data_IF_265358855351
#
_entry.id   IF_265358855351
#
_cell.length_a   1.000
_cell.length_b   1.000
_cell.length_c   1.000
_cell.angle_alpha   90.00
_cell.angle_beta   90.00
_cell.angle_gamma   90.00
#
_symmetry.space_group_name_H-M   'P 1'
#
loop_
_entity.id
_entity.type
_entity.pdbx_description
1 polymer ?
#
# COMPACT_ATOMS: atom_id res chain seq x y z
N UNK A 1 7.42 -10.77 -13.29
CA UNK A 1 5.98 -10.16 -13.12
C UNK A 1 4.66 -10.76 -13.19
N UNK A 2 4.37 -11.73 -13.99
CA UNK A 2 3.40 -12.17 -13.74
C UNK A 2 2.89 -13.49 -12.18
N UNK A 3 4.21 -14.11 -11.87
CA UNK A 3 4.65 -14.69 -10.99
C UNK A 3 4.14 -13.52 -9.25
N UNK A 4 4.68 -12.61 -9.32
CA UNK A 4 4.28 -11.35 -8.64
C UNK A 4 2.96 -10.83 -8.73
N UNK A 5 2.08 -11.03 -10.00
CA UNK A 5 0.55 -10.12 -10.00
C UNK A 5 0.09 -11.30 -9.08
N UNK A 6 0.46 -12.79 -9.69
CA UNK A 6 -0.57 -13.67 -9.01
C UNK A 6 -0.49 -13.64 -7.40
N UNK A 7 0.68 -13.80 -7.20
CA UNK A 7 0.99 -13.67 -5.48
C UNK A 7 0.37 -12.45 -5.18
N UNK A 8 0.39 -11.35 -5.59
CA UNK A 8 -0.37 -9.98 -5.28
C UNK A 8 -2.20 -10.42 -5.09
N UNK A 9 -2.70 -10.97 -5.96
CA UNK A 9 -4.09 -11.59 -6.13
C UNK A 9 -4.39 -12.11 -4.96
N UNK A 10 -3.54 -13.19 -4.70
CA UNK A 10 -3.37 -13.87 -3.42
C UNK A 10 -3.26 -13.40 -2.35
N UNK A 11 -2.37 -12.55 -1.96
CA UNK A 11 -2.02 -11.96 -0.96
C UNK A 11 -2.74 -10.71 -0.38
N UNK A 12 -3.26 -10.11 -1.05
CA UNK A 12 -4.29 -8.79 -0.64
C UNK A 12 -5.37 -9.06 -1.53
N UNK A 13 -5.60 -9.84 -2.35
CA UNK A 13 -6.84 -10.10 -3.00
C UNK A 13 -8.04 -11.07 -2.80
N UNK A 14 -7.04 -12.68 -1.82
CA UNK A 14 -7.15 -13.60 -1.07
C UNK A 14 -8.77 -13.99 -2.12
N UNK A 15 -8.00 -14.24 -3.32
CA UNK A 15 -8.40 -15.59 -4.34
C UNK A 15 -8.50 -16.82 -4.04
N UNK A 16 -7.59 -17.42 -3.25
CA UNK A 16 -7.79 -18.39 -2.44
C UNK A 16 -8.79 -18.47 -1.38
N UNK A 17 -9.51 -17.57 -1.16
CA UNK A 17 -11.04 -17.66 0.18
C UNK A 17 -12.01 -17.40 -1.07
N UNK A 18 -11.60 -16.86 -2.22
CA UNK A 18 -13.00 -17.02 -3.04
C UNK A 18 -13.34 -18.00 -4.11
N UNK A 19 -12.27 -18.99 -4.15
CA UNK A 19 -11.89 -20.21 -4.96
C UNK A 19 -11.21 -21.30 -3.84
N UNK A 20 -11.85 -22.04 -3.08
CA UNK A 20 -11.07 -22.94 -2.02
C UNK A 20 -10.20 -23.90 -2.87
N UNK A 21 -10.28 -24.42 -3.97
CA UNK A 21 -9.54 -25.29 -4.88
C UNK A 21 -8.20 -24.54 -4.47
N UNK A 22 -8.03 -23.15 -5.02
CA UNK A 22 -6.63 -22.37 -4.84
C UNK A 22 -6.14 -22.91 -3.71
N UNK A 23 -6.56 -22.83 -2.56
CA UNK A 23 -5.77 -22.91 -1.25
C UNK A 23 -5.49 -24.70 -1.23
N UNK A 24 -6.34 -25.64 -1.65
CA UNK A 24 -6.62 -27.07 -1.44
C UNK A 24 -5.24 -27.24 -2.24
N UNK A 25 -4.84 -26.99 -3.04
CA UNK A 25 -3.77 -26.64 -4.01
C UNK A 25 -2.56 -26.18 -4.09
N UNK A 26 -2.20 -25.47 -2.75
CA UNK A 26 -1.45 -25.03 -1.77
C UNK A 26 -0.61 -23.73 -3.11
N UNK A 27 -1.97 -23.18 -4.00
CA UNK A 27 -1.42 -22.64 -4.98
C UNK A 27 0.18 -21.35 -3.77
N UNK A 28 -1.06 -20.42 -3.11
CA UNK A 28 0.07 -19.42 -2.40
C UNK A 28 1.17 -20.56 -1.87
N UNK A 29 1.49 -20.88 -1.33
CA UNK A 29 3.16 -21.44 -1.13
C UNK A 29 4.05 -21.69 -2.72
N UNK A 30 3.16 -22.11 -3.22
CA UNK A 30 3.76 -22.28 -4.67
C UNK A 30 4.53 -21.02 -5.60
N UNK A 31 3.39 -20.41 -5.06
CA UNK A 31 3.67 -18.41 -5.61
C UNK A 31 5.50 -18.40 -4.88
N UNK A 32 4.83 -18.02 -3.59
CA UNK A 32 5.83 -17.76 -2.72
C UNK A 32 7.17 -18.18 -3.06
N UNK A 33 7.54 -19.24 -3.11
CA UNK A 33 8.57 -20.21 -3.41
C UNK A 33 8.76 -19.85 -4.87
N UNK A 34 8.03 -19.72 -5.95
CA UNK A 34 8.31 -19.56 -7.68
C UNK A 34 8.88 -17.94 -6.83
N UNK A 35 8.60 -16.66 -6.54
CA UNK A 35 8.88 -15.19 -6.01
C UNK A 35 10.06 -15.75 -5.96
N UNK A 36 10.41 -16.21 -4.72
CA UNK A 36 11.70 -16.18 -4.34
C UNK A 36 12.98 -16.91 -4.98
N UNK A 37 12.88 -17.84 -5.66
CA UNK A 37 13.84 -18.49 -6.55
C UNK A 37 13.98 -17.30 -8.03
N UNK A 38 12.67 -17.12 -8.27
CA UNK A 38 12.77 -15.81 -9.52
C UNK A 38 13.41 -14.79 -8.82
N UNK A 39 13.18 -13.71 -7.70
CA UNK A 39 14.27 -13.15 -7.12
C UNK A 39 15.68 -13.35 -6.51
N UNK A 40 16.14 -14.62 -6.20
CA UNK A 40 17.24 -14.96 -5.78
C UNK A 40 17.94 -15.06 -7.37
N UNK A 41 17.52 -15.66 -8.23
CA UNK A 41 17.82 -16.01 -9.75
C UNK A 41 18.08 -14.42 -10.21
N UNK A 42 17.22 -13.04 -9.77
CA UNK A 42 17.28 -11.89 -10.51
C UNK A 42 18.56 -11.09 -9.54
N UNK A 43 18.63 -11.53 -8.62
CA UNK A 43 19.98 -10.94 -7.38
C UNK A 43 21.51 -11.45 -8.11
N UNK A 44 21.90 -12.55 -8.53
CA UNK A 44 23.02 -13.17 -9.32
C UNK A 44 23.50 -12.24 -10.71
N UNK A 45 22.79 -11.40 -11.20
CA UNK A 45 22.94 -10.39 -12.18
C UNK A 45 24.56 -9.15 -11.84
N UNK A 46 25.15 -8.98 -12.96
CA UNK A 46 26.41 -8.24 -12.37
C UNK A 46 25.81 -6.93 -11.93
N UNK A 47 25.14 -6.39 -11.41
CA UNK A 47 24.98 -5.65 -11.51
C UNK A 47 23.68 -5.40 -10.14
N UNK A 48 23.52 -5.03 -8.63
CA UNK A 48 22.80 -5.10 -7.61
C UNK A 48 21.63 -3.94 -7.73
N UNK A 49 20.49 -4.32 -7.75
CA UNK A 49 19.44 -3.65 -8.21
C UNK A 49 19.24 -2.31 -7.27
N UNK A 50 19.31 -1.38 -8.09
CA UNK A 50 19.08 0.16 -7.39
C UNK A 50 17.87 0.14 -6.41
N UNK A 51 16.87 -0.36 -6.00
CA UNK A 51 15.84 -0.43 -5.26
C UNK A 51 16.36 -0.97 -3.85
N UNK A 52 17.31 -1.78 -4.23
CA UNK A 52 18.21 -2.45 -2.48
C UNK A 52 18.36 -0.93 -1.96
N UNK A 53 18.73 -0.09 -2.35
CA UNK A 53 19.55 0.59 -2.15
C UNK A 53 18.52 2.41 -1.01
N UNK A 54 17.07 2.36 -1.83
CA UNK A 54 16.45 3.02 -1.12
C UNK A 54 15.97 2.94 0.07
N UNK A 55 15.97 4.09 1.09
CA UNK A 55 15.50 3.90 2.41
C UNK A 55 14.31 3.30 3.07
N UNK A 56 13.15 3.50 1.90
CA UNK A 56 11.58 2.74 2.09
C UNK A 56 11.74 1.46 1.90
N UNK A 57 12.70 1.01 1.16
CA UNK A 57 12.67 -0.65 1.44
C UNK A 57 13.51 -0.85 2.88
N UNK A 58 14.45 -0.57 3.37
CA UNK A 58 15.22 -0.60 4.05
C UNK A 58 14.51 -1.11 5.92
N UNK A 59 13.30 0.15 5.56
CA UNK A 59 12.79 0.45 7.10
C UNK A 59 11.86 -0.92 7.08
N UNK A 60 11.34 -1.66 6.34
CA UNK A 60 10.13 -2.89 6.67
C UNK A 60 11.22 -3.85 7.05
N UNK A 61 12.40 -4.15 6.41
CA UNK A 61 13.23 -5.18 6.41
C UNK A 61 13.89 -4.52 8.60
N UNK A 62 14.09 -3.77 9.05
CA UNK A 62 14.33 -3.01 10.17
C UNK A 62 13.11 -3.16 11.29
N UNK A 63 11.92 -2.93 10.45
CA UNK A 63 10.68 -3.78 11.51
C UNK A 63 11.19 -5.19 11.47
N UNK A 64 11.12 -6.23 10.50
CA UNK A 64 11.28 -7.28 10.67
C UNK A 64 12.40 -7.66 11.84
N UNK A 65 13.83 -7.09 11.76
CA UNK A 65 14.82 -7.26 12.34
C UNK A 65 14.34 -6.62 13.93
N UNK A 66 13.73 -5.93 14.07
CA UNK A 66 13.10 -5.68 15.50
C UNK A 66 12.33 -6.72 15.73
N UNK A 67 11.29 -7.15 15.16
CA UNK A 67 10.43 -8.66 15.54
C UNK A 67 11.02 -9.84 16.15
N UNK A 68 12.15 -9.77 15.08
CA UNK A 68 13.11 -10.99 15.50
C UNK A 68 13.71 -10.90 16.49
N UNK A 69 14.52 -9.66 16.90
CA UNK A 69 15.01 -9.66 18.21
C UNK A 69 14.40 -9.72 19.34
N UNK A 70 12.83 -8.91 19.07
CA UNK A 70 11.64 -9.24 20.13
C UNK A 70 11.49 -10.41 20.38
N UNK A 71 11.63 -11.49 19.79
CA UNK A 71 10.51 -12.83 19.74
C UNK A 71 11.08 -13.37 21.29
N UNK A 72 12.37 -12.92 21.80
CA UNK A 72 12.81 -14.09 23.25
C UNK A 72 11.72 -13.09 24.12
N UNK A 73 11.19 -12.10 23.76
CA UNK A 73 10.55 -11.53 25.15
C UNK A 73 9.02 -10.92 24.84
N UNK A 74 8.55 -11.38 23.84
CA UNK A 74 7.21 -11.50 23.15
C UNK A 74 6.44 -12.15 24.32
N UNK A 75 5.16 -11.65 24.49
CA UNK A 75 4.40 -12.72 25.26
C UNK A 75 3.51 -14.23 25.14
N UNK A 76 3.76 -14.00 23.49
CA UNK A 76 3.55 -15.37 22.88
C UNK A 76 4.33 -15.38 22.16
N UNK A 77 5.70 -16.14 22.61
CA UNK A 77 6.77 -16.44 21.30
C UNK A 77 6.43 -16.85 20.24
N UNK A 78 5.49 -18.18 20.20
CA UNK A 78 4.93 -19.01 19.60
C UNK A 78 3.92 -18.37 18.26
N UNK A 79 3.60 -17.88 18.60
CA UNK A 79 2.62 -17.10 18.20
C UNK A 79 3.25 -15.63 17.23
N UNK A 80 4.02 -15.19 17.84
CA UNK A 80 5.22 -13.91 16.66
C UNK A 80 5.72 -14.47 16.31
N UNK A 81 6.51 -16.23 16.68
CA UNK A 81 7.16 -16.97 15.42
C UNK A 81 6.51 -16.91 14.30
N UNK A 82 5.50 -17.75 14.51
CA UNK A 82 4.38 -18.13 13.34
C UNK A 82 4.19 -17.29 12.46
N UNK A 83 3.60 -15.96 13.19
CA UNK A 83 3.25 -14.59 12.47
C UNK A 83 4.51 -13.51 11.46
N UNK A 84 5.90 -13.89 11.97
CA UNK A 84 7.00 -13.44 11.73
C UNK A 84 7.01 -14.20 10.72
N UNK A 85 7.39 -15.61 10.03
CA UNK A 85 7.38 -16.67 9.26
C UNK A 85 6.54 -16.98 8.43
N UNK A 86 4.91 -16.86 8.39
CA UNK A 86 3.61 -17.25 7.96
C UNK A 86 3.13 -15.76 7.49
N UNK A 87 3.56 -14.49 7.98
CA UNK A 87 2.80 -13.64 7.44
C UNK A 87 3.43 -12.91 6.96
N UNK A 88 4.11 -12.10 8.22
CA UNK A 88 5.25 -11.17 7.53
C UNK A 88 6.13 -11.21 6.32
N UNK A 89 6.72 -12.04 7.21
CA UNK A 89 8.16 -12.56 5.63
C UNK A 89 7.04 -12.81 4.32
N UNK A 90 6.47 -13.47 3.61
CA UNK A 90 5.42 -13.55 2.55
C UNK A 90 4.74 -11.92 2.00
N UNK A 91 4.75 -11.25 2.55
CA UNK A 91 4.69 -9.63 2.55
C UNK A 91 5.61 -8.92 2.08
N UNK A 92 6.79 -9.20 3.12
CA UNK A 92 7.54 -8.58 2.44
C UNK A 92 8.39 -8.99 1.19
N UNK A 93 8.22 -10.40 1.07
CA UNK A 93 8.58 -11.18 -0.40
C UNK A 93 7.76 -10.38 -1.53
N UNK A 94 6.52 -9.73 -0.95
CA UNK A 94 5.44 -9.31 -2.20
C UNK A 94 6.10 -8.18 -2.27
N UNK A 95 6.77 -7.74 -1.32
CA UNK A 95 6.86 -6.02 -1.17
C UNK A 95 8.12 -6.06 -2.04
N UNK A 96 8.81 -6.96 -2.43
CA UNK A 96 10.57 -6.58 -3.05
C UNK A 96 10.23 -7.19 -4.17
N UNK A 97 9.08 -8.14 -4.22
CA UNK A 97 8.26 -9.07 -5.76
C UNK A 97 7.84 -7.88 -6.54
N UNK A 98 7.15 -6.81 -5.89
CA UNK A 98 6.51 -5.59 -6.91
C UNK A 98 7.57 -4.62 -7.12
N UNK A 99 8.56 -4.45 -5.65
CA UNK A 99 9.76 -3.40 -6.62
C UNK A 99 10.95 -4.08 -7.78
N UNK A 100 11.06 -5.17 -7.77
CA UNK A 100 11.91 -5.87 -8.54
C UNK A 100 10.82 -5.81 -9.94
N UNK A 101 9.74 -6.08 -10.39
CA UNK A 101 8.82 -6.36 -11.48
C UNK A 101 8.86 -5.01 -12.02
N UNK A 102 8.65 -3.38 -11.32
CA UNK A 102 8.46 -2.50 -12.07
C UNK A 102 9.91 -2.19 -12.59
N UNK A 103 10.06 -2.17 -13.66
CA UNK A 103 11.38 -1.24 -14.34
C UNK A 103 11.12 0.05 -15.08
N UNK A 104 10.24 0.22 -15.46
CA UNK A 104 9.98 1.14 -16.41
C UNK A 104 8.11 1.46 -15.71
N UNK A 105 7.68 2.84 -17.00
CA UNK A 105 6.02 3.30 -16.70
C UNK A 105 5.19 2.10 -16.51
N UNK A 106 5.32 1.40 -17.92
CA UNK A 106 4.26 0.80 -18.52
C UNK A 106 3.92 -0.47 -17.71
N UNK A 107 5.29 -0.97 -16.85
CA UNK A 107 5.17 -2.30 -15.71
C UNK A 107 4.48 -1.55 -14.29
N UNK A 108 4.66 -0.17 -14.13
CA UNK A 108 3.81 0.12 -13.06
C UNK A 108 2.60 0.23 -13.28
N UNK A 109 2.25 0.97 -14.45
CA UNK A 109 0.91 0.57 -14.92
C UNK A 109 0.27 -0.39 -14.95
N UNK A 110 0.81 -1.82 -15.98
CA UNK A 110 0.14 -2.77 -15.84
C UNK A 110 0.29 -3.60 -14.48
N UNK A 111 0.88 -3.07 -13.38
CA UNK A 111 0.90 -3.81 -11.89
C UNK A 111 0.22 -2.85 -11.35
N UNK A 112 -0.08 -1.77 -11.35
CA UNK A 112 -1.29 -0.97 -10.77
C UNK A 112 -3.05 -1.08 -11.51
N UNK A 113 -2.85 -1.48 -12.89
CA UNK A 113 -3.90 -2.51 -13.52
C UNK A 113 -4.80 -3.67 -12.94
N UNK A 114 -3.83 -4.57 -13.00
CA UNK A 114 -3.33 -5.60 -12.04
C UNK A 114 -4.32 -5.53 -10.84
N UNK A 115 -3.73 -4.54 -9.58
CA UNK A 115 -4.12 -4.65 -8.90
C UNK A 115 -5.55 -3.93 -8.36
N UNK A 116 -6.36 -3.04 -9.42
CA UNK A 116 -7.37 -2.61 -9.86
C UNK A 116 -8.56 -3.72 -10.15
N UNK A 117 -7.81 -5.00 -11.25
CA UNK A 117 -8.77 -5.95 -11.65
C UNK A 117 -8.79 -7.21 -10.30
N UNK A 118 -7.79 -7.16 -9.62
CA UNK A 118 -8.14 -8.17 -8.44
C UNK A 118 -9.22 -7.19 -7.66
N UNK A 119 -8.93 -5.84 -7.24
CA UNK A 119 -9.56 -5.46 -6.35
C UNK A 119 -11.46 -5.67 -6.70
N UNK A 120 -11.78 -5.71 -8.22
CA UNK A 120 -13.03 -5.34 -8.83
C UNK A 120 -13.58 -6.82 -8.38
N UNK A 121 -12.47 -7.60 -8.96
CA UNK A 121 -12.73 -9.28 -8.91
C UNK A 121 -13.25 -9.61 -7.20
N UNK A 122 -12.45 -8.93 -6.29
CA UNK A 122 -12.81 -9.09 -4.91
C UNK A 122 -14.23 -8.63 -4.66
N UNK A 123 -14.39 -7.27 -4.68
CA UNK A 123 -15.20 -6.60 -4.71
C UNK A 123 -16.81 -7.71 -5.46
N UNK A 124 -16.66 -7.87 -6.57
CA UNK A 124 -17.91 -8.38 -7.06
C UNK A 124 -18.39 -9.95 -6.66
N UNK A 125 -16.85 -10.20 -6.45
CA UNK A 125 -17.45 -11.76 -5.26
C UNK A 125 -18.36 -11.36 -4.13
N UNK A 126 -17.33 -10.52 -3.42
CA UNK A 126 -18.24 -9.80 -2.13
C UNK A 126 -19.74 -9.54 -2.32
N UNK A 127 -19.34 -8.48 -3.04
CA UNK A 127 -21.17 -8.35 -3.84
C UNK A 127 -22.36 -9.23 -3.85
N UNK A 128 -21.74 -10.54 -4.68
CA UNK A 128 -22.76 -11.50 -5.07
C UNK A 128 -22.93 -12.55 -4.23
N UNK A 129 -22.07 -12.64 -3.19
CA UNK A 129 -22.06 -14.17 -2.63
C UNK A 129 -21.43 -13.84 -1.26
N UNK A 130 -21.12 -12.81 -0.57
CA UNK A 130 -21.48 -12.55 1.04
C UNK A 130 -22.72 -12.35 1.25
N UNK A 131 -22.96 -12.55 2.77
CA UNK A 131 -24.18 -12.05 3.32
C UNK A 131 -23.77 -11.05 3.89
N UNK A 132 -24.98 -10.38 3.75
CA UNK A 132 -24.56 -9.08 5.33
C UNK A 132 -24.83 -9.11 6.40
N UNK A 133 -24.15 -8.86 7.29
CA UNK A 133 -24.02 -9.28 8.49
C UNK A 133 -24.90 -9.32 9.21
N UNK A 134 -25.88 -9.84 10.68
CA UNK A 134 -26.74 -9.49 11.38
C UNK A 134 -26.43 -7.93 11.56
N UNK A 135 -25.43 -6.91 11.61
CA UNK A 135 -25.58 -5.92 11.67
C UNK A 135 -25.66 -5.17 10.77
N UNK A 136 -25.95 -5.29 9.72
CA UNK A 136 -26.57 -4.83 8.49
C UNK A 136 -25.16 -3.95 7.54
N UNK A 137 -24.29 -4.83 7.77
CA UNK A 137 -22.57 -4.46 7.21
C UNK A 137 -22.41 -5.36 6.18
N UNK A 138 -21.80 -4.96 5.03
CA UNK A 138 -21.24 -6.10 3.93
C UNK A 138 -19.85 -6.27 4.59
N UNK A 139 -18.92 -7.26 5.10
CA UNK A 139 -17.48 -7.90 5.11
C UNK A 139 -16.96 -8.30 4.23
N UNK A 140 -15.35 -8.72 4.12
CA UNK A 140 -15.09 -9.01 3.05
C UNK A 140 -14.86 -10.58 2.87
N UNK A 141 -16.08 -11.12 3.47
CA UNK A 141 -16.13 -12.31 3.29
C UNK A 141 -14.96 -12.89 5.37
N UNK A 142 -14.19 -14.39 4.93
CA UNK A 142 -14.14 -15.00 6.01
C UNK A 142 -12.77 -13.94 6.72
N UNK A 143 -12.08 -13.24 5.83
CA UNK A 143 -10.95 -12.96 6.28
C UNK A 143 -10.93 -11.32 7.20
N UNK A 144 -11.52 -10.08 6.23
CA UNK A 144 -11.72 -9.17 6.07
C UNK A 144 -12.41 -8.87 6.76
N UNK A 145 -12.96 -8.15 7.64
CA UNK A 145 -13.57 -7.27 8.33
C UNK A 145 -14.53 -6.07 7.25
N UNK A 146 -16.00 -5.55 7.67
CA UNK A 146 -16.02 -4.02 6.87
C UNK A 146 -14.94 -3.30 6.54
N UNK A 147 -14.67 -3.00 8.17
CA UNK A 147 -13.87 -1.82 8.17
C UNK A 147 -12.88 -2.28 7.18
N UNK A 148 -12.05 -3.29 7.33
CA UNK A 148 -10.47 -3.52 6.50
C UNK A 148 -11.08 -3.31 5.30
N UNK A 149 -12.50 -4.03 4.87
CA UNK A 149 -12.41 -3.94 3.23
C UNK A 149 -12.82 -2.40 2.98
N UNK A 150 -13.58 -1.68 3.77
CA UNK A 150 -13.88 -0.30 3.32
C UNK A 150 -12.21 0.61 3.54
N UNK A 151 -10.81 -0.14 4.00
CA UNK A 151 -9.88 0.75 4.26
C UNK A 151 -9.15 -0.07 2.76
N UNK A 152 -9.52 -1.22 2.18
CA UNK A 152 -8.30 -1.28 0.98
C UNK A 152 -9.00 -0.91 -0.09
N UNK A 153 -10.87 -0.94 -0.19
CA UNK A 153 -11.51 -0.16 -1.40
C UNK A 153 -11.13 1.38 -1.75
N UNK A 154 -11.30 2.21 -0.46
CA UNK A 154 -10.87 3.65 -0.46
C UNK A 154 -9.90 3.91 -0.64
N UNK A 155 -8.52 3.35 0.03
CA UNK A 155 -7.02 3.03 -1.06
C UNK A 155 -6.75 2.80 -1.96
N UNK A 156 -7.67 2.08 -3.10
CA UNK A 156 -7.73 1.91 -4.15
C UNK A 156 -8.38 2.75 -4.73
N UNK A 157 -9.36 4.21 -4.42
CA UNK A 157 -9.94 5.10 -5.50
C UNK A 157 -8.92 5.48 -6.23
N UNK A 158 -7.95 6.19 -5.40
CA UNK A 158 -6.69 7.11 -6.39
C UNK A 158 -6.19 6.21 -7.32
N UNK A 159 -5.96 4.96 -7.36
CA UNK A 159 -5.25 3.91 -8.69
C UNK A 159 -6.49 4.34 -9.66
N UNK A 160 -7.78 3.76 -8.97
CA UNK A 160 -8.75 4.18 -10.21
C UNK A 160 -9.17 5.17 -11.28
N UNK A 161 -8.61 6.10 -10.25
CA UNK A 161 -8.69 7.59 -10.63
C UNK A 161 -7.40 7.70 -11.59
N UNK A 162 -6.42 7.38 -11.31
CA UNK A 162 -5.01 7.30 -12.08
C UNK A 162 -5.58 6.95 -13.96
N UNK A 163 -6.26 6.10 -14.04
CA UNK A 163 -6.69 5.34 -15.09
C UNK A 163 -7.85 6.37 -15.96
N UNK A 164 -8.19 6.88 -15.38
CA UNK A 164 -8.86 8.23 -16.10
C UNK A 164 -8.15 9.52 -16.70
N UNK A 165 -6.47 9.85 -16.57
CA UNK A 165 -6.12 10.38 -17.58
C UNK A 165 -5.77 10.31 -18.55
N UNK A 166 -5.74 11.34 -19.28
CA UNK A 166 -5.38 11.70 -20.77
C UNK A 166 -4.08 10.71 -21.25
N UNK A 167 -4.78 10.16 -22.74
CA UNK A 167 -3.94 9.16 -23.05
C UNK A 167 -4.28 7.86 -22.62
N UNK A 168 -4.56 7.58 -21.56
CA UNK A 168 -5.21 6.18 -21.47
C UNK A 168 -6.34 5.89 -22.32
N UNK A 169 -5.97 4.16 -22.98
CA UNK A 169 -6.94 3.33 -23.94
C UNK A 169 -8.41 3.74 -23.26
N UNK A 170 -9.46 3.73 -24.26
CA UNK A 170 -10.78 4.32 -23.53
C UNK A 170 -11.35 2.84 -22.97
N UNK A 171 -11.30 1.65 -23.20
CA UNK A 171 -11.89 0.28 -22.34
C UNK A 171 -11.08 0.76 -21.31
N UNK A 172 -9.67 0.82 -20.86
CA UNK A 172 -9.26 0.99 -19.19
C UNK A 172 -9.64 2.44 -18.68
N UNK A 173 -10.85 3.24 -19.39
CA UNK A 173 -11.07 4.37 -18.49
C UNK A 173 -12.28 3.84 -18.59
N UNK A 174 -12.98 2.78 -19.04
CA UNK A 174 -14.23 2.68 -19.10
C UNK A 174 -14.36 1.79 -17.75
N UNK A 175 -13.43 0.62 -17.67
CA UNK A 175 -13.23 -0.38 -16.91
C UNK A 175 -13.10 0.57 -15.37
N UNK A 176 -12.13 1.53 -15.28
CA UNK A 176 -11.62 2.64 -14.26
C UNK A 176 -13.49 3.24 -13.31
N UNK A 177 -14.03 3.74 -14.42
CA UNK A 177 -15.31 4.30 -14.04
C UNK A 177 -16.04 3.04 -13.29
N UNK A 178 -16.41 1.97 -14.09
CA UNK A 178 -17.02 0.78 -13.73
C UNK A 178 -16.37 0.24 -12.07
N UNK A 179 -15.33 0.27 -12.25
CA UNK A 179 -14.86 0.11 -10.51
C UNK A 179 -14.80 0.96 -9.59
N UNK A 180 -14.61 2.59 -10.11
CA UNK A 180 -15.35 3.46 -9.08
C UNK A 180 -16.49 3.39 -8.58
N UNK A 181 -17.53 2.94 -9.50
CA UNK A 181 -19.01 2.95 -8.91
C UNK A 181 -19.14 1.64 -8.08
N UNK A 182 -18.39 0.48 -8.28
CA UNK A 182 -18.52 -0.89 -7.44
C UNK A 182 -17.86 -0.76 -6.00
N UNK A 183 -16.28 0.09 -6.04
CA UNK A 183 -16.02 0.22 -4.85
C UNK A 183 -16.42 1.22 -3.88
N UNK A 184 -17.21 2.44 -4.69
CA UNK A 184 -17.71 3.00 -3.63
C UNK A 184 -18.97 2.60 -3.07
N UNK A 185 -19.87 1.44 -4.24
CA UNK A 185 -21.30 0.80 -3.49
C UNK A 185 -20.53 0.08 -2.49
N UNK A 186 -19.63 -0.41 -2.64
CA UNK A 186 -19.13 -1.46 -1.67
C UNK A 186 -18.65 -0.44 0.09
N UNK A 187 -18.11 0.02 -0.01
CA UNK A 187 -17.61 1.00 0.91
C UNK A 187 -18.88 1.88 1.72
N UNK A 188 -20.30 1.92 1.05
CA UNK A 188 -21.48 2.37 1.41
C UNK A 188 -21.71 0.85 1.95
N UNK A 189 -22.09 -0.08 1.62
CA UNK A 189 -22.79 -1.60 2.24
C UNK A 189 -21.74 -1.99 3.42
N UNK A 190 -20.45 -1.34 3.47
CA UNK A 190 -19.71 -1.99 4.73
C UNK A 190 -20.07 -0.97 5.92
N UNK A 191 -20.70 -0.06 5.67
CA UNK A 191 -21.48 0.78 6.98
C UNK A 191 -20.11 1.26 7.68
N UNK A 192 -18.40 1.31 7.31
CA UNK A 192 -17.60 1.67 7.75
C UNK A 192 -17.39 3.01 8.00
N UNK A 193 -17.37 3.83 9.53
CA UNK A 193 -17.47 5.24 9.50
C UNK A 193 -15.86 5.96 9.23
N UNK A 194 -14.97 4.87 9.45
CA UNK A 194 -13.48 5.09 9.54
C UNK A 194 -13.11 5.32 7.62
N UNK A 195 -14.21 4.47 7.27
CA UNK A 195 -14.05 4.25 5.65
C UNK A 195 -14.50 5.74 5.10
N UNK A 196 -15.71 6.00 5.38
CA UNK A 196 -16.33 7.02 5.03
C UNK A 196 -15.15 8.66 5.48
N UNK A 197 -15.06 8.34 6.41
CA UNK A 197 -13.79 9.94 7.06
C UNK A 197 -12.92 9.75 6.04
N UNK A 198 -12.26 8.47 5.38
CA UNK A 198 -10.99 8.31 4.70
C UNK A 198 -11.28 8.75 3.44
N UNK A 199 -12.57 8.26 2.70
CA UNK A 199 -13.36 8.72 1.58
C UNK A 199 -13.43 10.52 1.40
N UNK A 200 -13.81 11.16 2.21
CA UNK A 200 -14.07 12.36 2.45
C UNK A 200 -12.28 13.04 2.04
N UNK A 201 -11.17 12.48 2.91
CA UNK A 201 -10.03 13.02 2.67
C UNK A 201 -9.35 12.69 1.36
N UNK A 202 -9.46 11.02 0.48
CA UNK A 202 -9.63 11.08 -0.77
C UNK A 202 -9.65 11.59 -1.66
N UNK A 203 -11.31 12.11 -1.33
CA UNK A 203 -12.11 13.22 -2.46
C UNK A 203 -11.23 14.67 -2.16
N UNK A 204 -11.65 14.81 -0.93
CA UNK A 204 -10.42 16.42 -1.30
C UNK A 204 -9.38 15.77 -1.40
N UNK A 205 -8.43 14.69 -1.57
CA UNK A 205 -7.23 14.95 -2.40
C UNK A 205 -7.14 14.76 -3.81
N UNK A 206 -8.21 14.38 -4.49
CA UNK A 206 -8.49 13.61 -5.81
C UNK A 206 -8.66 15.51 -6.46
N UNK A 207 -9.88 16.43 -5.78
CA UNK A 207 -9.75 17.57 -5.94
C UNK A 207 -8.74 18.70 -6.12
N UNK A 208 -7.80 18.33 -4.96
CA UNK A 208 -6.88 19.66 -4.70
C UNK A 208 -5.23 19.21 -5.21
N UNK A 209 -5.23 18.26 -4.59
CA UNK A 209 -3.67 18.29 -5.23
C UNK A 209 -3.73 16.74 -6.43
N UNK A 210 -4.84 15.79 -6.88
CA UNK A 210 -4.21 15.09 -7.98
C UNK A 210 -4.37 16.28 -9.45
N UNK A 211 -3.20 16.90 -9.35
CA UNK A 211 -3.16 17.84 -10.84
C UNK A 211 -3.27 17.41 -12.03
N UNK A 212 -2.61 15.96 -11.88
CA UNK A 212 -2.44 15.35 -13.62
C UNK A 212 -3.44 14.81 -14.07
N UNK A 213 -4.83 14.59 -13.30
CA UNK A 213 -6.08 14.58 -13.63
C UNK A 213 -7.06 16.14 -13.88
N UNK A 214 -7.64 15.85 -15.11
CA UNK A 214 -8.23 17.14 -15.57
C UNK A 214 -9.38 17.74 -14.77
N UNK A 215 -9.53 18.99 -14.62
CA UNK A 215 -10.62 19.15 -13.33
C UNK A 215 -12.25 19.11 -13.85
N UNK A 216 -12.36 18.94 -14.58
CA UNK A 216 -13.24 18.27 -14.84
C UNK A 216 -13.94 16.75 -14.84
N UNK A 217 -12.86 16.33 -14.67
CA UNK A 217 -12.63 14.46 -14.27
C UNK A 217 -12.87 14.25 -12.65
N UNK A 218 -11.78 14.86 -12.24
CA UNK A 218 -12.08 15.13 -10.72
C UNK A 218 -13.13 15.61 -9.83
N UNK A 219 -13.88 16.89 -10.46
CA UNK A 219 -15.36 17.26 -9.82
C UNK A 219 -15.76 16.36 -10.23
N UNK A 220 -16.28 15.57 -11.59
CA UNK A 220 -17.09 14.46 -11.51
C UNK A 220 -17.33 13.16 -11.07
N UNK A 221 -15.76 13.27 -10.76
CA UNK A 221 -15.84 11.56 -10.38
C UNK A 221 -15.60 11.81 -8.32
N UNK A 222 -15.58 12.91 -7.90
CA UNK A 222 -16.14 13.22 -6.82
C UNK A 222 -17.85 13.36 -6.53
N UNK A 223 -18.37 14.06 -7.73
CA UNK A 223 -19.67 14.34 -7.59
C UNK A 223 -20.23 12.71 -7.86
N UNK A 224 -19.95 12.41 -8.71
CA UNK A 224 -20.40 10.95 -8.90
C UNK A 224 -20.47 9.73 -7.69
N UNK A 225 -19.35 10.10 -7.21
CA UNK A 225 -19.30 9.59 -6.00
C UNK A 225 -20.14 10.07 -4.64
N UNK A 226 -20.41 10.91 -4.57
CA UNK A 226 -21.43 12.00 -4.06
C UNK A 226 -22.85 11.87 -4.15
N UNK A 227 -23.33 11.24 -5.48
CA UNK A 227 -24.50 10.98 -5.80
C UNK A 227 -24.91 9.39 -5.30
N UNK A 228 -24.01 8.80 -5.76
CA UNK A 228 -23.71 6.91 -5.59
C UNK A 228 -24.38 6.70 -4.00
N UNK A 229 -23.52 8.00 -2.95
CA UNK A 229 -23.77 7.74 -1.79
C UNK A 229 -24.84 8.20 -1.20
N UNK A 230 -25.91 9.59 -1.73
CA UNK A 230 -26.93 9.68 -1.35
C UNK A 230 -27.55 8.55 -2.08
N UNK A 231 -27.88 8.28 -3.29
CA UNK A 231 -28.77 7.21 -3.73
C UNK A 231 -28.44 6.02 -3.02
N UNK A 232 -27.96 5.09 -3.07
CA UNK A 232 -27.57 3.79 -2.65
C UNK A 232 -27.19 3.74 -1.02
N UNK A 233 -27.06 5.09 -0.28
CA UNK A 233 -26.98 4.84 1.10
C UNK A 233 -28.27 5.00 2.08
N UNK A 234 -28.53 3.62 2.72
CA UNK A 234 -29.95 3.45 3.20
C UNK A 234 -29.89 4.62 4.35
N UNK A 235 -31.17 4.37 4.91
CA UNK A 235 -31.30 5.18 5.84
C UNK A 235 -30.53 4.56 7.40
N UNK A 236 -30.10 3.46 7.24
CA UNK A 236 -29.66 2.85 8.72
C UNK A 236 -28.42 3.34 8.32
N UNK A 237 -27.56 3.72 7.12
CA UNK A 237 -26.57 3.85 7.17
C UNK A 237 -25.85 5.47 7.17
N UNK A 238 -26.60 6.48 6.74
CA UNK A 238 -26.96 7.75 7.50
C UNK A 238 -26.97 7.52 8.68
N UNK A 239 -27.85 6.59 9.47
CA UNK A 239 -28.09 6.92 10.86
C UNK A 239 -26.58 6.75 11.58
N UNK A 240 -25.66 5.76 11.38
CA UNK A 240 -24.69 5.23 11.58
C UNK A 240 -23.34 6.46 11.56
N UNK A 241 -23.77 6.72 10.00
CA UNK A 241 -22.63 8.04 9.98
C UNK A 241 -23.28 9.24 10.73
N UNK A 242 -24.17 9.70 11.17
CA UNK A 242 -24.79 10.47 12.06
C UNK A 242 -24.18 10.70 13.44
N UNK A 243 -23.63 9.39 14.27
CA UNK A 243 -22.92 8.80 15.15
C UNK A 243 -21.60 9.64 15.17
N UNK A 244 -20.69 10.12 14.38
CA UNK A 244 -19.29 10.85 13.98
C UNK A 244 -19.82 12.08 14.69
N UNK A 245 -21.27 12.80 14.51
CA UNK A 245 -21.55 14.18 15.16
C UNK A 245 -21.94 13.90 16.85
N UNK A 246 -22.28 12.77 16.82
CA UNK A 246 -22.74 12.19 18.46
C UNK A 246 -21.87 11.90 19.25
N UNK A 247 -20.96 12.23 19.97
CA UNK A 247 -19.53 10.88 20.41
C UNK A 247 -20.22 10.21 21.71
N UNK A 248 -21.04 10.71 22.42
CA UNK A 248 -21.69 10.46 23.47
C UNK A 248 -22.55 9.09 23.40
N UNK A 249 -23.03 8.87 22.06
CA UNK A 249 -24.26 7.94 21.72
C UNK A 249 -23.36 6.97 21.27
N UNK A 250 -21.78 7.35 20.89
CA UNK A 250 -20.95 5.76 20.59
C UNK A 250 -20.64 4.82 21.42
N UNK A 251 -20.85 3.95 21.39
CA UNK A 251 -20.21 2.57 21.98
C UNK A 251 -18.69 2.86 21.99
N UNK A 252 -18.02 2.94 21.30
CA UNK A 252 -16.75 3.24 20.76
C UNK A 252 -16.04 4.20 21.67
N UNK A 253 -16.93 5.09 21.83
CA UNK A 253 -15.82 6.50 22.46
C UNK A 253 -16.25 6.35 23.95
N UNK A 254 -17.48 5.51 24.67
CA UNK A 254 -17.94 5.28 25.94
C UNK A 254 -17.55 4.03 26.81
N UNK A 255 -17.99 2.79 26.36
CA UNK A 255 -17.60 1.83 26.64
C UNK A 255 -16.02 1.41 27.43
N UNK A 256 -15.81 1.08 28.43
CA UNK A 256 -14.62 0.34 28.81
C UNK A 256 -13.73 -0.26 28.12
N UNK A 257 -14.46 -1.15 26.81
CA UNK A 257 -14.16 -1.99 25.62
C UNK A 257 -14.49 -1.52 24.38
N UNK A 258 -14.77 -0.10 24.93
CA UNK A 258 -14.52 0.14 23.40
C UNK A 258 -13.54 0.83 23.18
N UNK A 259 -12.96 1.53 21.27
CA UNK A 259 -12.09 1.71 20.80
C UNK A 259 -11.11 2.54 22.05
N UNK A 260 -11.69 4.05 22.25
CA UNK A 260 -11.01 4.81 22.39
C UNK A 260 -10.38 4.34 23.83
N UNK A 261 -10.86 3.64 25.06
CA UNK A 261 -10.30 2.87 25.77
C UNK A 261 -9.48 1.86 25.71
N UNK A 262 -9.83 0.53 24.30
CA UNK A 262 -8.70 0.27 23.86
C UNK A 262 -6.51 0.63 23.35
N UNK A 263 -7.34 2.11 22.67
CA UNK A 263 -6.15 3.07 22.31
C UNK A 263 -5.39 3.07 23.59
N UNK A 264 -6.43 3.88 24.33
CA UNK A 264 -5.16 4.30 25.74
C UNK A 264 -4.75 3.20 26.25
N UNK A 265 -4.95 2.24 26.51
CA UNK A 265 -4.27 0.67 26.99
C UNK A 265 -3.28 0.69 26.10
N UNK A 266 -3.37 0.50 24.79
CA UNK A 266 -1.99 0.13 24.17
C UNK A 266 -1.09 1.30 23.93
N UNK A 267 -1.63 2.37 24.32
CA UNK A 267 -0.39 3.50 24.08
C UNK A 267 0.23 3.16 25.91
N UNK A 268 -0.49 2.24 26.64
CA UNK A 268 -0.09 2.10 28.39
C UNK A 268 1.30 1.30 27.52
N UNK A 269 0.71 -0.33 26.89
CA UNK A 269 1.89 -1.36 26.26
C UNK A 269 2.53 -0.75 25.38
N UNK A 270 2.70 0.15 24.80
CA UNK A 270 3.96 0.90 24.23
C UNK A 270 5.09 1.62 25.12
N UNK A 271 4.61 2.33 25.97
CA UNK A 271 5.11 3.24 27.36
C UNK A 271 6.11 2.27 28.20
N UNK A 272 5.11 1.13 28.77
CA UNK A 272 5.66 0.20 29.75
C UNK A 272 6.50 -0.69 28.74
N UNK A 273 6.82 -1.13 27.64
CA UNK A 273 7.70 -1.56 26.39
C UNK A 273 8.10 -0.89 25.42
N UNK A 274 8.89 0.52 25.35
CA UNK A 274 8.89 1.02 24.83
C UNK A 274 10.10 1.17 23.70
N UNK A 275 10.81 -0.12 24.24
CA UNK A 275 11.66 -1.12 22.36
C UNK A 275 11.76 -1.70 22.06
N UNK A 276 10.47 -2.55 22.18
CA UNK A 276 10.28 -3.66 21.41
C UNK A 276 8.75 -4.31 21.34
N UNK A 277 8.58 -3.28 22.51
CA UNK A 277 6.26 -3.43 22.70
C UNK A 277 6.40 -5.31 23.43
N UNK A 278 5.18 -5.57 23.07
CA UNK A 278 4.83 -6.53 24.04
C UNK A 278 5.01 -7.99 22.58
N UNK A 279 5.46 -7.69 21.70
CA UNK A 279 5.46 -8.97 20.59
C UNK A 279 4.78 -9.02 19.73
N UNK A 280 5.28 -8.99 18.36
CA UNK A 280 4.67 -9.30 16.97
C UNK A 280 3.36 -9.84 17.14
N UNK A 281 2.38 -9.16 16.40
CA UNK A 281 0.81 -9.79 16.56
C UNK A 281 0.30 -9.69 17.87
N UNK A 282 0.68 -9.92 19.03
CA UNK A 282 0.21 -9.81 20.23
C UNK A 282 -0.24 -9.02 20.69
N UNK A 283 -0.96 -7.79 20.44
CA UNK A 283 -1.43 -6.85 20.93
C UNK A 283 -3.23 -7.78 21.74
N UNK A 284 -3.61 -8.42 21.11
CA UNK A 284 -5.27 -9.19 22.08
C UNK A 284 -4.44 -9.76 23.28
N UNK A 285 -3.00 -10.48 23.23
CA UNK A 285 -2.44 -11.02 24.15
C UNK A 285 -2.70 -10.28 24.82
N UNK A 286 -1.88 -9.33 25.26
CA UNK A 286 -2.02 -8.12 25.74
C UNK A 286 -3.05 -7.47 26.37
N UNK A 287 -3.98 -7.08 25.61
CA UNK A 287 -5.57 -6.90 26.64
C UNK A 287 -6.22 -8.29 27.29
N UNK A 288 -5.57 -9.11 26.76
CA UNK A 288 -6.26 -10.38 27.53
C UNK A 288 -5.40 -10.11 28.87
N UNK A 289 -4.22 -10.67 28.77
CA UNK A 289 -3.13 -10.50 29.96
C UNK A 289 -2.79 -9.42 31.14
N UNK A 290 -2.46 -8.40 29.93
CA UNK A 290 -2.42 -7.07 31.60
C UNK A 290 -3.07 -5.68 31.41
N UNK A 291 -4.03 -6.28 30.46
CA UNK A 291 -5.07 -5.16 30.88
C UNK A 291 -6.07 -5.05 32.34
N UNK A 292 -5.99 -4.06 33.19
CA UNK A 292 -6.90 -4.20 34.25
C UNK A 292 -8.00 -4.86 33.86
N UNK A 293 -9.05 -4.64 32.91
CA UNK A 293 -10.24 -4.51 32.59
C UNK A 293 -10.56 -6.55 32.40
N UNK A 294 -9.64 -7.05 31.79
CA UNK A 294 -9.24 -8.35 32.28
C UNK A 294 -9.06 -8.78 33.26
N UNK A 295 -8.50 -8.60 33.95
CA UNK A 295 -8.02 -9.00 35.24
C UNK A 295 -9.40 -9.11 36.45
N UNK A 296 -10.34 -7.93 36.21
CA UNK A 296 -11.67 -7.41 37.17
C UNK A 296 -12.50 -8.54 36.39
N UNK A 297 -12.45 -8.77 35.09
CA UNK A 297 -13.49 -9.48 34.57
C UNK A 297 -13.17 -11.16 34.33
N UNK A 298 -12.00 -11.49 34.81
CA UNK A 298 -11.53 -12.54 35.32
C UNK A 298 -11.63 -12.75 36.79
N UNK A 299 -11.86 -12.09 37.68
CA UNK A 299 -12.15 -12.04 39.11
C UNK A 299 -13.50 -12.21 39.51
N UNK A 300 -14.50 -11.69 38.65
CA UNK A 300 -16.03 -11.67 38.47
C UNK A 300 -16.41 -12.95 37.96
N UNK A 301 -15.85 -13.98 37.08
CA UNK A 301 -15.59 -15.18 36.29
C UNK A 301 -16.50 -14.35 35.19
N UNK A 302 -16.49 -13.30 34.45
CA UNK A 302 -17.06 -12.96 33.32
C UNK A 302 -15.86 -12.91 32.74
N UNK A 303 -16.47 -13.62 31.07
CA UNK A 303 -15.50 -13.77 30.28
C UNK A 303 -15.05 -12.01 29.17
N UNK A 304 -14.01 -11.87 29.02
CA UNK A 304 -13.94 -10.71 28.41
C UNK A 304 -13.66 -11.17 26.72
N UNK A 305 -14.05 -10.50 25.41
CA UNK A 305 -13.50 -10.17 24.56
C UNK A 305 -12.56 -9.94 24.26
N UNK A 306 -11.01 -10.36 23.90
CA UNK A 306 -9.69 -9.76 23.83
C UNK A 306 -9.94 -9.17 22.23
N UNK A 307 -10.01 -7.81 22.35
CA UNK A 307 -9.91 -6.96 20.86
C UNK A 307 -8.71 -6.55 20.57
N UNK A 308 -8.12 -6.83 18.84
CA UNK A 308 -7.53 -6.17 18.44
C UNK A 308 -7.34 -4.44 18.46
N UNK A 309 -6.34 -3.59 18.30
CA UNK A 309 -6.51 -2.25 18.42
C UNK A 309 -7.63 -1.21 17.60
N UNK A 310 -7.50 -2.08 16.38
CA UNK A 310 -8.26 -1.35 15.50
C UNK A 310 -7.79 0.36 15.09
N UNK A 311 -6.62 0.34 15.43
CA UNK A 311 -6.33 1.56 15.09
C UNK A 311 -4.39 0.70 14.81
N UNK A 312 -4.01 0.88 13.33
CA UNK A 312 -2.38 0.56 12.90
C UNK A 312 -1.75 1.17 13.57
N UNK A 313 -1.70 2.16 13.94
CA UNK A 313 -0.91 3.14 14.96
C UNK A 313 -0.44 2.93 16.38
N UNK A 314 -1.41 2.54 17.13
CA UNK A 314 -1.10 1.81 18.36
C UNK A 314 -0.86 0.17 18.69
N UNK A 315 -1.61 -0.25 17.17
CA UNK A 315 -1.22 -1.53 16.87
C UNK A 315 0.03 -2.09 17.16
N UNK A 316 1.00 -1.08 16.45
CA UNK A 316 2.54 -0.91 16.23
C UNK A 316 3.08 -0.80 17.38
N UNK A 317 2.70 0.25 18.22
CA UNK A 317 3.33 1.16 19.32
C UNK A 317 3.02 -0.06 19.92
N UNK A 318 2.24 -1.12 20.56
CA UNK A 318 1.92 -1.74 20.96
C UNK A 318 2.65 -3.04 21.47
N UNK A 319 2.86 -3.70 20.28
CA UNK A 319 3.45 -4.85 19.62
C UNK A 319 4.99 -4.27 19.54
N UNK A 320 5.54 -3.36 18.91
CA UNK A 320 6.45 -3.12 18.40
C UNK A 320 7.53 -2.11 19.12
N UNK A 321 6.56 -1.36 20.29
CA UNK A 321 7.21 -0.27 21.06
C UNK A 321 7.21 0.99 20.40
N UNK A 322 7.92 2.15 20.82
CA UNK A 322 8.05 3.49 20.55
C UNK A 322 8.98 3.29 19.42
N UNK A 323 9.77 2.35 18.93
CA UNK A 323 10.87 1.66 18.21
C UNK A 323 10.53 1.34 16.82
N UNK A 324 9.23 0.41 17.19
CA UNK A 324 7.90 0.21 15.79
C UNK A 324 7.31 0.93 15.32
N UNK A 325 6.70 1.93 16.21
CA UNK A 325 5.94 3.18 15.89
C UNK A 325 7.01 4.11 15.15
N UNK A 326 8.00 4.81 15.40
CA UNK A 326 8.90 5.59 14.45
C UNK A 326 9.23 5.09 13.31
N UNK A 327 9.89 3.72 13.22
CA UNK A 327 9.60 2.93 11.91
C UNK A 327 9.05 3.19 11.09
N UNK A 328 7.63 2.85 11.59
CA UNK A 328 6.38 2.55 10.68
C UNK A 328 5.96 4.31 10.17
N UNK A 329 6.34 5.10 10.77
CA UNK A 329 5.90 6.29 10.49
C UNK A 329 6.80 7.11 9.72
N UNK A 330 8.41 6.53 9.94
CA UNK A 330 9.72 7.14 8.95
C UNK A 330 9.19 6.51 7.34
N UNK A 331 8.70 5.24 7.68
CA UNK A 331 8.16 4.37 6.57
C UNK A 331 7.43 5.90 5.79
N UNK A 332 6.16 5.50 6.22
CA UNK A 332 4.88 6.66 5.40
C UNK A 332 5.74 8.03 5.41
N UNK A 333 5.83 8.74 5.93
CA UNK A 333 6.28 10.12 5.90
C UNK A 333 7.77 10.14 4.42
N UNK A 334 8.68 9.52 4.26
CA UNK A 334 9.78 9.29 3.48
C UNK A 334 9.14 8.44 2.12
N UNK A 335 7.94 7.50 1.99
CA UNK A 335 7.47 7.62 0.50
C UNK A 335 6.34 8.97 0.56
N UNK A 336 5.86 9.22 1.29
CA UNK A 336 4.92 10.77 1.22
C UNK A 336 5.63 11.58 0.53
N UNK A 337 6.95 11.75 1.33
CA UNK A 337 8.22 13.07 1.01
C UNK A 337 8.56 12.80 -0.25
N UNK A 338 9.23 11.52 -0.70
CA UNK A 338 9.68 11.04 -1.88
C UNK A 338 8.48 11.17 -3.46
N UNK A 339 7.07 10.91 -2.93
CA UNK A 339 6.26 11.20 -3.68
C UNK A 339 6.04 12.52 -4.33
N UNK A 340 6.06 13.48 -3.14
CA UNK A 340 5.70 14.79 -3.26
C UNK A 340 7.01 15.85 -4.30
N UNK A 341 7.73 14.92 -4.31
CA UNK A 341 9.25 15.55 -4.82
C UNK A 341 8.65 15.28 -6.47
N UNK A 342 8.10 14.48 -6.60
CA UNK A 342 7.77 14.12 -8.36
C UNK A 342 6.87 15.34 -8.89
N UNK A 343 7.76 15.79 -9.37
CA UNK A 343 6.57 16.97 -10.12
C UNK A 343 7.27 16.84 -12.02
N UNK A 344 6.24 17.28 -12.28
CA UNK A 344 6.08 17.13 -13.79
C UNK A 344 5.99 19.21 -14.11
N UNK A 345 6.40 19.53 -15.55
CA UNK A 345 6.38 20.74 -16.07
C UNK A 345 7.23 21.58 -15.32
N UNK A 346 7.23 22.84 -16.03
CA UNK A 346 8.42 24.09 -16.43
C UNK A 346 9.33 24.21 -15.27
N UNK A 347 8.30 23.81 -13.69
CA UNK A 347 9.15 24.25 -12.37
C UNK A 347 9.55 22.77 -12.04
N UNK A 348 9.39 21.55 -12.50
CA UNK A 348 9.71 20.54 -12.27
C UNK A 348 10.89 19.56 -12.46
N UNK A 349 11.34 18.29 -12.18
CA UNK A 349 12.39 17.70 -12.45
C UNK A 349 11.80 17.47 -14.52
N UNK A 350 13.30 18.21 -15.09
CA UNK A 350 13.18 17.47 -16.67
C UNK A 350 12.56 16.14 -16.83
N UNK A 351 13.30 15.38 -16.19
CA UNK A 351 13.37 14.03 -16.32
C UNK A 351 12.18 13.36 -16.27
N UNK A 352 11.25 13.81 -15.36
CA UNK A 352 9.40 13.47 -15.31
C UNK A 352 8.57 13.65 -15.74
N UNK A 353 8.44 12.43 -16.49
CA UNK A 353 6.98 12.79 -17.06
C UNK A 353 5.50 13.19 -16.40
N UNK A 354 4.47 13.30 -17.37
CA UNK A 354 3.02 13.48 -16.98
C UNK A 354 2.53 12.61 -16.35
N UNK A 355 3.00 11.27 -17.03
CA UNK A 355 2.61 9.92 -16.48
C UNK A 355 3.06 9.34 -15.25
N UNK A 356 4.62 10.12 -14.66
CA UNK A 356 5.12 9.48 -13.62
C UNK A 356 4.72 10.32 -12.64
N UNK A 357 4.21 11.78 -13.03
CA UNK A 357 3.37 12.74 -11.95
C UNK A 357 2.25 12.21 -11.59
N UNK A 358 1.29 11.74 -12.49
CA UNK A 358 0.39 11.08 -12.33
C UNK A 358 0.07 9.83 -11.63
N UNK A 359 1.21 9.17 -12.10
CA UNK A 359 1.44 7.64 -10.99
C UNK A 359 1.86 7.81 -9.29
N UNK A 360 2.37 8.63 -9.25
CA UNK A 360 3.15 9.24 -7.97
C UNK A 360 1.95 9.99 -7.32
N UNK A 361 1.11 11.03 -7.93
CA UNK A 361 -0.19 11.29 -7.27
C UNK A 361 -1.25 10.25 -6.66
N UNK A 362 -1.31 9.30 -8.16
CA UNK A 362 -2.08 7.84 -7.04
C UNK A 362 -1.90 7.26 -6.41
N UNK A 363 -0.56 6.71 -6.02
CA UNK A 363 0.66 6.42 -4.83
C UNK A 363 0.16 7.28 -3.22
N UNK A 364 0.50 9.01 -3.65
CA UNK A 364 0.22 9.11 -2.44
C UNK A 364 -1.64 9.73 -2.16
N UNK A 365 -2.09 9.64 -3.13
CA UNK A 365 -3.86 9.47 -2.66
C UNK A 365 -4.02 8.07 -2.15
N UNK A 366 -3.49 6.95 -2.30
CA UNK A 366 -3.71 5.33 -1.96
C UNK A 366 -3.14 5.53 -0.46
N UNK A 367 -1.91 6.05 -0.28
CA UNK A 367 -1.09 6.15 1.28
C UNK A 367 -2.27 6.75 2.08
N UNK A 368 -2.57 8.68 1.85
CA UNK A 368 -3.13 9.09 2.09
C UNK A 368 -4.67 8.31 2.62
N UNK A 369 -5.48 7.86 2.05
CA UNK A 369 -6.62 6.72 2.01
C UNK A 369 -6.42 5.47 3.04
N UNK A 370 -5.02 5.34 2.86
CA UNK A 370 -4.61 4.04 3.64
C UNK A 370 -4.26 4.54 5.15
N UNK A 371 -3.76 5.30 5.32
CA UNK A 371 -3.76 6.04 6.89
C UNK A 371 -4.93 6.96 7.42
N UNK A 372 -5.57 7.38 6.68
CA UNK A 372 -6.36 8.05 7.28
C UNK A 372 -7.81 6.35 8.02
N UNK A 373 -7.84 5.67 7.19
CA UNK A 373 -8.62 4.82 7.30
C UNK A 373 -8.11 3.45 8.17
N UNK A 374 -6.46 3.40 8.30
CA UNK A 374 -5.96 2.36 9.21
C UNK A 374 -5.88 3.54 10.45
N UNK A 375 -5.97 4.34 10.66
CA UNK A 375 -6.11 5.27 11.71
C UNK A 375 -7.40 4.07 13.09
N UNK A 376 -8.66 3.96 12.31
CA UNK A 376 -9.24 3.43 12.74
C UNK A 376 -9.70 1.57 12.26
N UNK A 377 -8.70 1.01 12.14
CA UNK A 377 -8.31 -0.69 11.21
C UNK A 377 -6.98 -0.70 12.06
N UNK A 378 -6.63 -2.01 12.26
CA UNK A 378 -5.51 -2.90 12.50
C UNK A 378 -5.03 -3.44 11.14
N UNK A 379 -4.37 -2.93 10.66
CA UNK A 379 -3.68 -2.92 8.77
C UNK A 379 -2.29 -2.77 9.04
N UNK A 380 -1.56 -2.28 9.36
CA UNK A 380 -0.22 -2.18 10.10
C UNK A 380 0.49 -3.06 8.90
N UNK A 381 0.36 -4.34 9.20
CA UNK A 381 0.73 -5.26 8.47
C UNK A 381 0.15 -5.95 7.32
N UNK A 382 -0.96 -5.27 6.91
CA UNK A 382 -1.76 -5.59 5.58
C UNK A 382 -0.90 -5.69 4.34
N UNK A 383 -0.45 -6.88 3.46
CA UNK A 383 0.15 -7.07 2.19
C UNK A 383 -0.48 -5.76 1.63
N UNK A 384 -1.78 -5.65 1.36
CA UNK A 384 -1.75 -4.27 0.76
C UNK A 384 -0.86 -3.10 0.93
N UNK A 385 -0.82 -2.62 2.21
CA UNK A 385 0.57 -1.40 2.44
C UNK A 385 1.73 -1.66 1.56
N UNK A 386 2.39 -2.80 2.17
CA UNK A 386 3.37 -3.08 1.30
C UNK A 386 3.67 -3.23 0.16
N UNK A 387 2.47 -3.58 -0.69
CA UNK A 387 2.50 -3.59 -2.00
C UNK A 387 2.58 -2.35 -2.77
N UNK A 388 1.66 -1.06 -1.82
CA UNK A 388 2.12 0.36 -2.40
C UNK A 388 3.36 0.94 -1.83
N UNK A 389 4.09 0.23 -1.03
CA UNK A 389 5.37 0.61 -0.77
C UNK A 389 6.48 0.54 -1.33
N UNK A 390 6.34 -0.98 -1.96
CA UNK A 390 7.20 -1.41 -3.10
C UNK A 390 6.81 -0.90 -4.34
N UNK A 391 5.36 -0.55 -4.49
CA UNK A 391 5.51 0.40 -5.96
C UNK A 391 5.83 1.56 -6.00
N UNK A 392 6.03 2.60 -4.66
CA UNK A 392 7.05 3.51 -4.18
C UNK A 392 8.41 3.17 -4.81
N UNK A 393 8.99 2.29 -4.08
CA UNK A 393 10.36 1.37 -3.94
C UNK A 393 10.80 1.35 -5.60
N UNK A 394 9.66 1.06 -6.57
CA UNK A 394 9.92 0.90 -7.75
C UNK A 394 10.15 1.82 -8.63
N UNK A 395 9.57 3.01 -7.99
CA UNK A 395 9.13 4.21 -9.18
C UNK A 395 10.77 5.33 -8.75
N UNK A 396 10.90 5.26 -7.59
CA UNK A 396 12.40 5.53 -6.68
C UNK A 396 13.45 5.03 -8.00
N UNK A 397 13.38 3.80 -8.07
CA UNK A 397 14.48 2.93 -8.50
C UNK A 397 14.50 2.92 -10.16
N UNK A 398 13.41 3.20 -10.77
CA UNK A 398 13.45 3.41 -12.71
C UNK A 398 13.54 5.02 -12.44
N UNK A 399 13.20 5.98 -12.00
CA UNK A 399 13.73 7.15 -12.37
C UNK A 399 15.19 7.34 -12.03
N UNK A 400 15.72 6.75 -10.95
CA UNK A 400 17.48 6.71 -10.87
C UNK A 400 18.17 6.48 -12.17
N UNK A 401 17.40 4.89 -12.52
CA UNK A 401 18.00 4.67 -13.91
C UNK A 401 17.89 5.52 -14.81
N UNK A 402 16.85 5.88 -15.41
CA UNK A 402 16.35 7.43 -16.47
C UNK A 402 17.77 8.25 -16.29
N UNK A 403 17.62 8.79 -15.02
CA UNK A 403 18.51 10.20 -14.96
C UNK A 403 19.84 9.67 -15.19
N UNK A 404 20.49 8.50 -14.79
CA UNK A 404 22.06 7.95 -14.90
C UNK A 404 21.54 7.51 -16.38
N UNK A 405 21.12 7.23 -17.70
CA UNK A 405 21.17 6.83 -19.01
C UNK A 405 21.18 8.40 -19.86
N UNK A 406 20.13 9.40 -19.07
CA UNK A 406 20.22 10.99 -19.81
C UNK A 406 21.56 11.51 -19.13
N UNK A 407 22.39 11.44 -18.62
CA UNK A 407 23.47 11.81 -17.62
C UNK A 407 24.62 11.83 -18.73
N UNK A 408 24.45 9.99 -18.54
CA UNK A 408 25.22 9.51 -19.78
C UNK A 408 25.85 9.66 -21.15
N UNK A 409 24.29 9.67 -21.74
CA UNK A 409 23.84 10.55 -23.23
C UNK A 409 24.12 12.06 -23.41
N UNK A 410 24.25 13.08 -22.84
CA UNK A 410 24.69 14.08 -22.30
C UNK A 410 26.55 14.05 -22.19
N UNK A 411 27.08 13.61 -21.52
CA UNK A 411 28.38 13.42 -21.44
C UNK A 411 28.94 13.12 -22.78
N UNK A 412 28.53 11.88 -22.99
CA UNK A 412 29.04 11.24 -24.70
C UNK A 412 29.18 12.11 -25.46
N UNK A 413 27.74 13.04 -25.74
CA UNK A 413 27.41 14.45 -26.56
C UNK A 413 28.38 15.69 -26.26
N UNK A 414 29.23 15.82 -25.14
CA UNK A 414 30.15 16.62 -24.57
C UNK A 414 31.59 16.19 -24.84
N UNK A 415 31.69 15.09 -25.69
CA UNK A 415 32.96 14.49 -25.74
C UNK A 415 33.62 15.35 -26.82
N UNK A 416 34.24 16.26 -27.10
CA UNK A 416 35.08 17.62 -28.03
C UNK A 416 35.31 16.09 -29.28
N UNK A 417 34.76 16.45 -30.47
CA UNK A 417 35.34 15.45 -31.52
C UNK A 417 36.84 15.41 -31.58
N UNK A 418 37.52 14.40 -31.46
CA UNK A 418 39.03 14.12 -31.59
C UNK A 418 39.17 14.54 -33.23
N UNK A 419 39.68 15.66 -33.32
CA UNK A 419 40.32 16.04 -34.18
C UNK A 419 41.37 15.32 -35.07
N UNK A 420 40.44 14.46 -36.23
CA UNK A 420 41.48 13.76 -36.84
C UNK A 420 42.38 14.64 -38.02
N UNK A 421 43.65 14.03 -37.02
CA UNK A 421 44.79 14.78 -37.80
C UNK A 421 44.56 14.66 -39.73
N UNK A 422 43.96 14.98 -40.30
CA UNK A 422 44.45 14.77 -41.29
C UNK A 422 45.75 14.85 -42.01
N UNK A 423 46.38 13.55 -42.31
CA UNK A 423 47.92 13.37 -42.37
C UNK A 423 48.29 14.14 -43.79
N UNK A 424 48.64 15.31 -43.99
CA UNK A 424 48.79 16.01 -45.36
C UNK A 424 50.02 15.10 -46.20
N UNK A 425 49.64 14.29 -46.87
CA UNK A 425 50.39 14.14 -48.40
C UNK A 425 51.33 14.83 -48.50
N UNK A 426 52.56 15.05 -48.75
CA UNK A 426 53.55 15.52 -49.22
C UNK A 426 53.03 15.22 -50.63
N UNK A 427 53.38 15.91 -52.05
CA UNK A 427 53.56 15.35 -53.38
C UNK A 427 54.83 15.01 -53.69
N UNK A 428 55.20 14.21 -54.05
CA UNK A 428 56.54 13.86 -54.23
C UNK A 428 56.46 14.30 -56.03
N UNK A 429 57.35 14.97 -56.03
CA UNK A 429 58.44 15.76 -57.20
C UNK A 429 58.55 14.57 -57.73
N UNK A 430 57.80 14.52 -59.23
CA UNK A 430 58.58 13.35 -60.48
C UNK A 430 59.73 14.01 -61.08
N UNK A 431 60.89 13.38 -60.58
CA UNK A 431 62.70 13.60 -61.24
C UNK A 431 62.03 13.03 -62.59
N UNK A 432 62.22 14.12 -64.04
CA UNK A 432 62.57 13.66 -65.41
C UNK A 432 64.07 13.95 -65.26
N UNK A 433 64.38 13.00 -65.84
CA UNK A 433 65.73 13.08 -66.86
C UNK A 433 66.15 13.69 -67.88
N UNK A 434 67.25 14.39 -67.98
CA UNK A 434 67.30 14.84 -69.06
C UNK A 434 68.12 13.44 -69.92
N UNK A 435 68.00 13.34 -71.57
CA UNK A 435 68.85 13.53 -72.38
C UNK A 435 68.79 13.91 -73.65
#
# INVERSE_FOLDING_TARGET
MYVTVAFLWISVWRFQDLWPIIGTLQVPILLELSLAVALAASLRGPRSPKWLKSRMFAIPFLMLALMIVGLPFSLWRGWSFTFITKVFMPVLLLMVGVAASIRDADDANWIAFAHLIGADVYSLYTYLFVAIGSDGRLSGGAHYDANDLALMLVATIPIAVYFLRPGVAIWKRLFALLSLGLLIELIIKSGSRGGFIALICVAIFILVAFRSIPVRVRVGSVAAAAVLMTVFGSAAYWQMMHTLTKPADDYNMTSPVGRKAIWKRGVGYMLTHPLIGTGANTFTQAEGSLSEISKQYAAENRGLKWSTAHNSFVLIGGELGVTGLLLFVTLIGTSLKHLAEIKAGPKGDPDVTPEDAAFSQALTGALVGFCVAGFFVSAAYFSFFYVLIGMVVAEDSFRARRRARGGTAVAVSARPATKTRVAQRVPRAHWVPAG
#
